data_IF_805628906871
#
_entry.id   IF_805628906871
#
_cell.length_a   1.000
_cell.length_b   1.000
_cell.length_c   1.000
_cell.angle_alpha   90.00
_cell.angle_beta   90.00
_cell.angle_gamma   90.00
#
_symmetry.space_group_name_H-M   'P 1'
#
loop_
_entity.id
_entity.type
_entity.pdbx_description
1 polymer ?
#
# COMPACT_ATOMS: atom_id res chain seq x y z
N UNK A 1 -9.89 5.24 2.32
CA UNK A 1 -8.17 5.64 1.71
C UNK A 1 -8.38 6.05 0.39
N UNK A 2 -7.37 6.72 -0.02
CA UNK A 2 -7.22 6.77 -1.82
C UNK A 2 -5.85 7.12 -2.20
N UNK A 3 -5.65 6.41 -3.28
CA UNK A 3 -4.27 6.61 -3.46
C UNK A 3 -2.91 7.97 -2.82
N UNK A 4 -3.54 8.47 -2.65
CA UNK A 4 -2.53 9.70 -1.93
C UNK A 4 -2.64 10.09 -0.67
N UNK A 5 -3.80 9.19 -0.29
CA UNK A 5 -3.37 8.98 1.31
C UNK A 5 -3.17 7.32 1.58
N UNK A 6 -3.11 6.45 0.90
CA UNK A 6 -2.62 5.00 0.91
C UNK A 6 -1.35 4.85 1.29
N UNK A 7 -0.34 5.77 0.87
CA UNK A 7 1.53 5.80 1.24
C UNK A 7 1.28 6.54 2.64
N UNK A 8 0.31 7.61 2.93
CA UNK A 8 -0.29 7.60 4.05
C UNK A 8 -0.21 7.22 5.79
N UNK A 9 -0.85 5.46 5.20
CA UNK A 9 -1.43 4.42 6.38
C UNK A 9 -0.54 3.69 6.10
N UNK A 10 -0.75 2.36 7.41
CA UNK A 10 0.34 1.47 7.40
C UNK A 10 -0.27 0.28 6.18
N UNK A 11 0.93 0.14 5.24
CA UNK A 11 0.43 -0.60 4.56
C UNK A 11 -0.09 -2.17 4.65
N UNK A 12 1.00 -2.64 5.71
CA UNK A 12 1.07 -3.77 6.36
C UNK A 12 -0.53 -4.16 6.71
N UNK A 13 -0.59 -5.72 6.16
CA UNK A 13 -2.25 -6.14 6.63
C UNK A 13 -2.91 -5.96 4.91
N UNK A 14 -2.71 -4.97 4.24
CA UNK A 14 -3.63 -4.78 3.23
C UNK A 14 -3.34 -5.67 2.16
N UNK A 15 -4.09 -6.47 1.53
CA UNK A 15 -4.15 -6.76 0.19
C UNK A 15 -3.60 -6.75 -0.77
N UNK A 16 -2.25 -6.92 -1.71
CA UNK A 16 -1.73 -6.25 -2.85
C UNK A 16 -1.75 -7.08 -3.89
N UNK A 17 -1.75 -6.93 -4.98
CA UNK A 17 -1.08 -7.52 -6.30
C UNK A 17 -0.55 -6.62 -7.50
N UNK A 18 1.00 -6.72 -8.10
CA UNK A 18 1.33 -6.61 -8.99
C UNK A 18 1.16 -6.53 -10.11
N UNK A 19 0.38 -5.78 -10.65
CA UNK A 19 0.08 -5.42 -11.99
C UNK A 19 0.69 -5.07 -13.28
N UNK A 20 2.08 -4.32 -12.63
CA UNK A 20 2.92 -3.95 -13.90
C UNK A 20 4.28 -4.31 -12.67
N UNK A 21 5.31 -4.21 -13.82
CA UNK A 21 6.90 -3.92 -13.49
C UNK A 21 7.63 -4.35 -14.15
N UNK A 22 9.31 -3.58 -14.00
CA UNK A 22 10.42 -3.44 -15.02
C UNK A 22 10.96 -4.73 -14.93
N UNK A 23 10.61 -5.67 -14.16
CA UNK A 23 10.77 -6.96 -14.24
C UNK A 23 9.38 -8.19 -14.20
N UNK A 24 9.10 -8.68 -15.16
CA UNK A 24 7.96 -9.00 -15.65
C UNK A 24 7.67 -10.48 -14.82
N UNK A 25 8.79 -10.95 -14.13
CA UNK A 25 8.57 -12.14 -13.05
C UNK A 25 8.09 -10.99 -12.10
N UNK A 26 7.68 -10.13 -11.59
CA UNK A 26 7.50 -10.09 -10.50
C UNK A 26 6.05 -9.69 -10.77
N UNK A 27 5.25 -10.04 -11.77
CA UNK A 27 4.11 -9.14 -12.54
C UNK A 27 3.09 -10.52 -11.84
N UNK A 28 1.84 -9.99 -11.21
CA UNK A 28 1.07 -11.39 -10.87
C UNK A 28 1.53 -12.04 -9.42
N UNK A 29 2.85 -11.50 -8.82
CA UNK A 29 2.67 -11.46 -7.57
C UNK A 29 1.55 -10.84 -6.60
N UNK A 30 0.69 -11.54 -5.80
CA UNK A 30 -0.11 -11.02 -4.93
C UNK A 30 -0.35 -11.65 -3.47
N UNK A 31 -0.85 -11.39 -2.85
CA UNK A 31 -1.13 -11.61 -1.47
C UNK A 31 -1.10 -10.44 -0.58
N UNK A 32 -0.93 -10.88 0.81
CA UNK A 32 -1.24 -9.89 2.25
C UNK A 32 0.67 -9.23 2.22
N UNK A 33 0.55 -7.60 2.49
CA UNK A 33 1.59 -7.11 2.75
C UNK A 33 1.81 -7.37 4.16
N UNK A 34 2.96 -8.02 4.71
CA UNK A 34 3.78 -8.42 5.68
C UNK A 34 4.52 -7.20 6.60
N UNK A 35 4.98 -6.63 5.70
CA UNK A 35 6.24 -5.46 6.04
C UNK A 35 6.05 -4.71 5.09
N UNK A 36 6.50 -3.37 5.03
CA UNK A 36 7.26 -2.47 4.26
C UNK A 36 8.79 -2.05 4.80
N UNK A 37 9.62 -1.71 3.56
CA UNK A 37 11.06 -1.49 3.84
C UNK A 37 10.94 0.20 3.44
N UNK A 38 11.95 0.39 3.25
CA UNK A 38 12.47 2.23 2.45
C UNK A 38 12.28 1.74 0.81
N UNK A 39 12.79 0.39 0.32
CA UNK A 39 12.68 0.40 -0.88
C UNK A 39 11.65 -0.78 -1.26
N UNK A 40 10.96 -1.96 -0.70
CA UNK A 40 10.36 -3.15 -0.98
C UNK A 40 9.88 -3.42 0.30
N UNK A 41 8.78 -4.05 -0.89
CA UNK A 41 7.43 -4.59 0.51
C UNK A 41 7.10 -6.30 0.52
N UNK A 42 7.31 -6.73 1.38
CA UNK A 42 7.07 -7.99 1.81
C UNK A 42 5.67 -8.52 1.01
N UNK A 43 5.66 -9.80 0.61
CA UNK A 43 4.05 -9.75 0.57
C UNK A 43 4.15 -11.12 0.22
N UNK A 44 3.08 -11.51 1.65
CA UNK A 44 3.09 -12.95 1.45
C UNK A 44 2.15 -13.82 0.88
N UNK A 45 2.44 -14.30 -0.34
CA UNK A 45 1.93 -14.82 -1.50
C UNK A 45 1.62 -16.64 -1.02
N UNK A 46 1.23 -17.03 -1.38
CA UNK A 46 0.80 -18.61 -1.30
C UNK A 46 2.01 -19.21 -1.41
N UNK A 47 2.63 -19.42 -1.94
CA UNK A 47 4.42 -19.65 -2.47
C UNK A 47 5.48 -19.16 -1.22
N UNK A 48 5.40 -18.21 -0.31
CA UNK A 48 5.94 -17.55 0.77
C UNK A 48 5.90 -16.16 0.66
N UNK A 49 6.84 -15.86 1.72
CA UNK A 49 6.77 -14.36 1.41
C UNK A 49 7.98 -14.07 0.37
N UNK A 50 7.27 -12.95 -0.29
CA UNK A 50 7.88 -12.45 -1.79
C UNK A 50 8.61 -11.20 -1.35
N UNK A 51 9.74 -10.53 -1.55
CA UNK A 51 10.44 -9.53 -1.51
C UNK A 51 9.85 -8.25 -3.13
N UNK A 52 9.16 -7.52 -2.92
CA UNK A 52 8.99 -6.64 -4.08
C UNK A 52 9.70 -5.31 -4.49
N UNK A 53 10.59 -4.73 -5.08
CA UNK A 53 11.24 -3.69 -5.07
C UNK A 53 9.54 -2.47 -5.68
N UNK A 54 9.77 -1.59 -4.82
CA UNK A 54 8.74 -0.18 -5.08
C UNK A 54 9.23 0.25 -6.51
N UNK A 55 10.38 0.59 -6.43
CA UNK A 55 10.90 1.16 -7.87
C UNK A 55 10.46 0.37 -8.88
N UNK A 56 10.01 1.26 -10.03
CA UNK A 56 9.29 0.33 -11.06
C UNK A 56 8.91 -0.37 -11.61
N UNK A 57 7.75 -0.91 -10.05
CA UNK A 57 6.40 -1.67 -9.62
C UNK A 57 5.29 -0.68 -9.41
N UNK A 58 4.30 -1.47 -9.82
CA UNK A 58 2.82 -0.64 -9.84
C UNK A 58 2.36 -1.87 -9.52
N UNK A 59 1.41 -1.44 -8.08
CA UNK A 59 0.41 -2.00 -6.93
C UNK A 59 -0.45 -2.00 -7.33
N UNK A 60 -1.48 -2.88 -6.95
CA UNK A 60 -2.99 -2.62 -6.67
C UNK A 60 -2.86 -3.27 -5.58
N UNK A 61 -3.52 -2.23 -4.61
CA UNK A 61 -4.06 -2.98 -2.94
C UNK A 61 -5.56 -2.64 -3.01
N UNK A 62 -6.37 -3.65 -2.18
CA UNK A 62 -7.20 -3.95 -2.11
C UNK A 62 -7.45 -3.38 -0.96
N UNK A 63 -8.56 -2.15 -0.97
CA UNK A 63 -9.19 -1.60 0.31
C UNK A 63 -10.03 -2.23 1.38
N UNK A 64 -10.14 -2.83 2.23
CA UNK A 64 -11.53 -3.44 2.80
C UNK A 64 -11.65 -2.56 3.43
N UNK A 65 -13.15 -2.09 3.06
CA UNK A 65 -13.68 -1.11 3.89
C UNK A 65 -14.36 -1.68 5.24
N UNK A 66 -13.37 -1.93 6.35
CA UNK A 66 -13.51 -2.79 7.69
C UNK A 66 -13.46 -1.10 8.33
N UNK A 67 -13.05 -0.39 7.95
CA UNK A 67 -13.22 0.95 9.01
C UNK A 67 -13.90 2.05 8.51
N UNK A 68 -15.41 1.70 8.11
CA UNK A 68 -16.25 2.39 8.01
C UNK A 68 -17.59 1.67 8.96
N UNK A 69 -17.88 2.42 10.06
CA UNK A 69 -18.38 2.14 10.97
C UNK A 69 -19.77 1.41 10.48
N UNK A 70 -20.33 0.46 10.70
CA UNK A 70 -21.79 0.43 11.28
C UNK A 70 -22.87 1.78 11.10
N UNK A 71 -23.53 1.36 9.70
CA UNK A 71 -24.72 2.20 9.88
C UNK A 71 -25.12 1.91 8.52
N UNK A 72 -26.05 0.83 7.75
CA UNK A 72 -26.47 1.08 7.12
C UNK A 72 -26.90 0.00 6.57
N UNK A 73 -28.27 -1.02 6.87
CA UNK A 73 -28.32 -2.20 5.75
C UNK A 73 -28.87 -2.04 4.26
N UNK A 74 -27.89 -2.24 3.21
CA UNK A 74 -28.00 -3.05 1.97
C UNK A 74 -27.56 -4.07 1.84
N UNK A 75 -27.96 -4.91 0.90
CA UNK A 75 -27.55 -5.86 0.78
C UNK A 75 -26.75 -6.09 -0.97
N UNK A 76 -26.04 -5.30 -0.69
CA UNK A 76 -25.50 -5.71 -2.20
C UNK A 76 -24.21 -6.10 -1.77
N UNK A 77 -23.55 -6.65 -2.22
CA UNK A 77 -22.33 -7.58 -2.20
C UNK A 77 -20.71 -6.67 -2.23
N UNK A 78 -20.86 -6.10 -1.33
CA UNK A 78 -19.91 -4.72 -1.01
C UNK A 78 -17.86 -4.69 -1.96
N UNK A 79 -17.64 -4.78 -3.48
CA UNK A 79 -17.08 -4.88 -3.62
C UNK A 79 -15.89 -4.04 -3.02
N UNK A 80 -14.80 -5.16 -3.23
CA UNK A 80 -13.76 -4.23 -2.40
C UNK A 80 -13.17 -3.19 -3.44
N UNK A 81 -12.71 -2.44 -2.66
CA UNK A 81 -12.56 -1.16 -3.47
C UNK A 81 -10.83 -1.26 -3.75
N UNK A 82 -10.82 -1.00 -4.60
CA UNK A 82 -8.74 -1.30 -5.03
C UNK A 82 -8.20 -0.26 -5.60
N UNK A 83 -7.01 0.05 -5.24
CA UNK A 83 -6.55 1.43 -5.41
C UNK A 83 -5.00 1.25 -6.02
N UNK A 84 -4.53 1.29 -7.51
CA UNK A 84 -3.74 1.42 -8.18
C UNK A 84 -2.57 2.76 -7.75
N UNK A 85 -1.33 2.08 -7.52
CA UNK A 85 -0.22 3.32 -6.82
C UNK A 85 1.01 2.66 -7.59
N UNK A 86 1.53 4.01 -8.09
CA UNK A 86 3.40 3.23 -8.60
C UNK A 86 3.83 3.37 -7.13
N UNK A 87 5.22 2.22 -6.97
CA UNK A 87 5.77 1.95 -5.94
C UNK A 87 6.83 3.18 -5.83
N UNK A 88 7.35 3.90 -6.95
CA UNK A 88 8.12 5.24 -6.66
C UNK A 88 7.32 6.18 -5.76
N UNK A 89 5.94 6.07 -6.28
CA UNK A 89 4.88 6.88 -4.90
C UNK A 89 5.15 6.21 -3.39
N UNK A 90 5.43 5.27 -3.00
CA UNK A 90 6.30 4.64 -1.88
C UNK A 90 7.64 4.66 -1.65
N UNK A 91 8.03 5.46 -2.02
CA UNK A 91 9.38 5.50 -1.39
C UNK A 91 9.73 6.53 -0.75
N UNK A 92 8.70 7.24 -0.44
CA UNK A 92 8.40 7.94 0.48
C UNK A 92 9.09 7.52 1.80
N UNK A 93 10.17 7.50 2.13
CA UNK A 93 10.47 7.44 3.95
C UNK A 93 9.49 7.24 4.69
N UNK A 94 9.24 6.21 5.31
CA UNK A 94 7.99 6.65 6.94
C UNK A 94 8.09 7.73 7.64
N UNK A 95 9.40 7.89 7.76
CA UNK A 95 10.28 9.14 9.04
C UNK A 95 9.93 10.47 7.91
N UNK A 96 9.19 10.75 6.74
CA UNK A 96 8.86 11.91 6.11
C UNK A 96 7.53 12.64 6.76
N UNK A 97 6.92 11.33 7.55
CA UNK A 97 5.45 11.54 7.58
C UNK A 97 5.15 12.75 8.75
N UNK A 98 6.24 12.71 9.70
CA UNK A 98 6.09 14.09 10.41
C UNK A 98 7.07 15.27 10.68
N UNK A 99 7.13 15.74 9.38
CA UNK A 99 7.10 17.12 9.52
C UNK A 99 5.91 18.03 8.64
N UNK A 100 5.85 18.37 9.47
CA UNK A 100 5.09 19.74 9.87
C UNK A 100 4.96 19.87 11.03
N UNK A 101 5.45 21.25 11.50
CA UNK A 101 5.76 21.98 12.23
C UNK A 101 5.75 21.16 13.62
N UNK A 102 7.37 21.59 14.25
CA UNK A 102 8.02 21.90 15.08
C UNK A 102 9.19 22.24 14.57
N UNK A 103 9.72 23.61 14.50
CA UNK A 103 10.54 24.57 14.51
C UNK A 103 11.37 25.26 13.86
N UNK A 104 10.99 26.55 13.70
CA UNK A 104 11.68 27.46 12.95
C UNK A 104 11.89 28.45 14.52
N UNK A 105 13.10 27.81 15.21
CA UNK A 105 14.65 28.67 15.71
C UNK A 105 14.18 29.86 15.85
N UNK A 106 14.26 30.24 16.66
CA UNK A 106 15.09 31.90 17.09
C UNK A 106 16.58 31.51 16.10
N UNK A 107 16.41 32.71 15.41
CA UNK A 107 17.24 34.10 15.38
C UNK A 107 17.06 35.12 14.58
#
# INVERSE_FOLDING_TARGET
>A
MTPETLARHELAGLDVTVTDASNPDLVGIGGRVRDETMRTLLVAASDGVKQVPKAGTTFRFALDECEARRDSDDGSGKRPRAVIVEGDRLLARPARRSETHRGSLWQ
#
